data_IF_580038435162
#
_entry.id   IF_580038435162
#
_cell.length_a   1.000
_cell.length_b   1.000
_cell.length_c   1.000
_cell.angle_alpha   90.00
_cell.angle_beta   90.00
_cell.angle_gamma   90.00
#
_symmetry.space_group_name_H-M   'P 1'
#
loop_
_entity.id
_entity.type
_entity.pdbx_description
1 polymer ?
#
# COMPACT_ATOMS: atom_id res chain seq x y z
N UNK A 1 31.56 -40.04 9.08
CA UNK A 1 32.60 -38.36 9.18
C UNK A 1 31.29 -37.64 9.51
N UNK A 2 30.76 -37.23 10.78
CA UNK A 2 31.81 -36.32 11.85
C UNK A 2 31.93 -34.86 11.15
N UNK A 3 30.86 -33.72 11.38
CA UNK A 3 30.67 -32.74 12.61
C UNK A 3 29.66 -31.99 12.68
N UNK A 4 29.01 -32.27 13.64
CA UNK A 4 29.25 -31.89 14.91
C UNK A 4 28.97 -29.99 15.25
N UNK A 5 27.90 -30.01 16.00
CA UNK A 5 27.57 -28.74 16.98
C UNK A 5 27.76 -27.18 16.48
N UNK A 6 27.27 -26.34 17.50
CA UNK A 6 26.04 -25.98 18.15
C UNK A 6 25.92 -24.63 18.11
N UNK A 7 24.46 -24.50 18.48
CA UNK A 7 24.76 -23.53 19.95
C UNK A 7 23.04 -23.34 19.86
N UNK A 8 21.72 -23.44 20.97
CA UNK A 8 21.39 -23.54 22.28
C UNK A 8 20.67 -22.32 22.19
N UNK A 9 19.68 -22.38 22.20
CA UNK A 9 18.61 -22.35 23.07
C UNK A 9 18.85 -21.01 23.91
N UNK A 10 17.43 -20.17 24.46
CA UNK A 10 16.64 -19.95 25.82
C UNK A 10 15.93 -18.93 25.67
N UNK A 11 14.61 -18.72 25.68
CA UNK A 11 13.98 -19.55 27.20
C UNK A 11 12.53 -19.35 27.85
N UNK A 12 11.49 -20.12 27.65
CA UNK A 12 10.56 -20.16 28.43
C UNK A 12 10.49 -19.76 29.65
N UNK A 13 9.23 -18.42 29.55
CA UNK A 13 8.62 -18.64 30.70
C UNK A 13 7.19 -18.46 31.40
N UNK A 14 6.45 -19.63 31.72
CA UNK A 14 5.16 -19.89 32.03
C UNK A 14 5.10 -18.80 32.88
N UNK A 15 3.50 -18.47 32.64
CA UNK A 15 2.75 -18.18 33.54
C UNK A 15 1.22 -18.33 33.66
N UNK A 16 1.10 -19.62 34.24
CA UNK A 16 -0.27 -20.05 34.34
C UNK A 16 -0.81 -19.48 35.35
N UNK A 17 -1.90 -18.26 35.04
CA UNK A 17 -2.91 -18.03 36.43
C UNK A 17 -4.06 -19.03 35.64
N UNK A 18 -4.75 -19.70 36.97
CA UNK A 18 -6.15 -20.03 36.91
C UNK A 18 -6.79 -19.55 37.50
N UNK A 19 -8.10 -18.87 36.73
CA UNK A 19 -8.85 -17.77 37.35
C UNK A 19 -9.81 -19.02 37.08
N UNK A 20 -10.46 -20.14 37.83
CA UNK A 20 -12.15 -20.90 38.25
C UNK A 20 -12.94 -19.68 38.58
N UNK A 21 -13.98 -19.46 37.56
CA UNK A 21 -15.03 -19.08 38.23
C UNK A 21 -16.12 -19.66 37.11
N UNK A 22 -17.39 -20.34 37.47
CA UNK A 22 -18.49 -20.62 37.91
C UNK A 22 -19.77 -20.48 36.63
N UNK A 23 -19.62 -21.74 36.40
CA UNK A 23 -20.97 -22.38 35.32
C UNK A 23 -22.42 -21.42 35.76
N UNK A 24 -22.86 -20.22 34.98
CA UNK A 24 -23.73 -19.84 35.85
C UNK A 24 -24.89 -20.41 34.46
N UNK A 25 -26.32 -20.76 34.78
CA UNK A 25 -27.46 -21.64 34.01
C UNK A 25 -28.39 -20.27 33.65
N UNK A 26 -28.57 -20.16 32.16
CA UNK A 26 -29.86 -20.23 31.35
C UNK A 26 -30.44 -18.99 32.03
N UNK A 27 -30.89 -17.98 30.96
CA UNK A 27 -31.81 -17.09 30.57
C UNK A 27 -32.33 -17.20 29.31
N UNK A 28 -32.80 -17.83 28.35
CA UNK A 28 -33.32 -17.37 26.94
C UNK A 28 -34.45 -15.97 27.36
N UNK A 29 -34.08 -14.90 26.40
CA UNK A 29 -35.05 -14.10 25.83
C UNK A 29 -34.48 -13.61 24.32
N UNK A 30 -35.21 -14.18 23.44
CA UNK A 30 -35.59 -14.03 22.00
C UNK A 30 -35.18 -12.26 21.64
N UNK A 31 -34.91 -11.52 20.59
CA UNK A 31 -35.48 -10.95 19.60
C UNK A 31 -34.36 -11.05 18.82
N UNK A 32 -34.78 -11.12 17.51
CA UNK A 32 -34.19 -10.17 15.70
C UNK A 32 -33.08 -10.62 16.01
N UNK A 33 -32.87 -10.72 14.47
CA UNK A 33 -31.75 -10.86 13.38
C UNK A 33 -31.70 -9.50 12.75
N UNK A 34 -30.97 -8.56 12.95
CA UNK A 34 -30.46 -7.53 12.59
C UNK A 34 -28.75 -7.89 12.26
N UNK A 35 -28.61 -7.76 11.34
CA UNK A 35 -27.05 -7.79 10.39
C UNK A 35 -25.95 -6.98 11.13
N UNK A 36 -25.44 -6.93 12.57
CA UNK A 36 -24.50 -6.01 12.69
C UNK A 36 -23.18 -6.58 12.55
N UNK A 37 -22.57 -6.75 11.65
CA UNK A 37 -20.88 -7.13 11.27
C UNK A 37 -20.19 -5.85 11.94
N UNK A 38 -19.80 -5.96 13.02
CA UNK A 38 -19.42 -4.94 14.02
C UNK A 38 -18.06 -4.49 13.53
N UNK A 39 -18.12 -2.93 13.73
CA UNK A 39 -17.09 -2.53 14.26
C UNK A 39 -16.89 -2.02 15.29
N UNK A 40 -16.00 -3.34 16.16
CA UNK A 40 -15.49 -3.25 17.62
C UNK A 40 -14.40 -3.77 18.28
N UNK A 41 -12.67 -2.97 17.77
CA UNK A 41 -11.97 -2.72 18.51
C UNK A 41 -11.66 -1.41 17.96
N UNK A 42 -12.00 -0.58 18.71
CA UNK A 42 -11.29 0.82 18.70
C UNK A 42 -11.76 2.01 19.99
N UNK A 43 -12.39 1.13 20.89
CA UNK A 43 -11.88 1.75 22.11
C UNK A 43 -11.39 1.79 23.05
N UNK A 44 -10.43 0.59 23.19
CA UNK A 44 -9.11 0.24 24.11
C UNK A 44 -7.63 0.97 23.72
N UNK A 45 -7.68 1.35 22.51
CA UNK A 45 -6.39 1.86 22.28
C UNK A 45 -5.99 3.09 22.15
N UNK A 46 -6.96 3.81 21.82
CA UNK A 46 -6.76 5.47 22.16
C UNK A 46 -5.85 6.27 24.04
N UNK A 47 -6.33 5.45 24.78
CA UNK A 47 -6.58 5.46 26.35
C UNK A 47 -4.77 5.14 26.66
N UNK A 48 -4.30 3.94 25.28
CA UNK A 48 -3.26 2.89 25.63
C UNK A 48 -1.82 3.80 24.77
N UNK A 49 -2.43 4.38 23.42
CA UNK A 49 -1.87 5.55 22.76
C UNK A 49 -1.43 6.74 23.27
N UNK A 50 -2.07 7.54 24.37
CA UNK A 50 -2.26 8.67 24.59
C UNK A 50 -1.29 8.55 26.01
N UNK A 51 -1.55 7.29 26.58
CA UNK A 51 -0.34 7.39 27.79
C UNK A 51 1.46 6.93 27.29
N UNK A 52 1.21 6.47 26.17
CA UNK A 52 2.58 6.40 25.45
C UNK A 52 3.24 7.50 25.40
N UNK A 53 1.90 8.48 24.58
CA UNK A 53 2.78 9.69 23.90
C UNK A 53 3.26 10.62 25.24
N UNK A 54 2.90 10.62 26.39
CA UNK A 54 3.67 11.18 27.65
C UNK A 54 5.19 10.73 27.80
N UNK A 55 5.47 9.87 27.65
CA UNK A 55 6.56 8.78 27.71
C UNK A 55 7.50 9.16 26.93
N UNK A 56 7.20 9.67 25.72
CA UNK A 56 8.07 9.36 24.47
C UNK A 56 8.73 10.86 24.38
N UNK A 57 9.34 12.07 25.19
CA UNK A 57 10.31 12.89 25.47
C UNK A 57 11.23 12.39 25.83
N UNK A 58 11.74 11.40 26.37
CA UNK A 58 13.07 10.71 26.78
C UNK A 58 13.94 9.49 26.03
N UNK A 59 13.08 8.73 26.21
CA UNK A 59 13.25 7.48 24.97
C UNK A 59 14.07 7.06 23.86
N UNK A 60 13.17 8.15 23.36
CA UNK A 60 13.99 8.45 21.77
C UNK A 60 14.39 8.92 21.58
N UNK A 61 15.37 10.10 22.02
CA UNK A 61 16.32 11.31 21.81
C UNK A 61 17.76 10.13 20.76
N UNK A 62 18.11 8.88 21.10
CA UNK A 62 19.16 8.23 20.59
C UNK A 62 18.81 7.21 19.74
N UNK A 63 17.57 6.99 19.03
CA UNK A 63 17.14 6.50 17.84
C UNK A 63 17.28 7.45 16.54
N UNK A 64 18.04 6.97 15.80
CA UNK A 64 18.23 7.55 14.48
C UNK A 64 16.93 7.72 13.99
N UNK A 65 16.90 8.85 13.17
CA UNK A 65 16.21 9.18 12.53
C UNK A 65 15.11 8.10 11.84
N UNK A 66 15.58 7.37 11.26
CA UNK A 66 14.85 6.12 10.12
C UNK A 66 13.81 5.27 11.24
N UNK A 67 14.17 4.87 12.66
CA UNK A 67 13.75 4.12 13.16
C UNK A 67 12.42 4.70 13.96
N UNK A 68 12.57 6.45 14.11
CA UNK A 68 11.51 6.93 14.44
C UNK A 68 10.08 6.72 13.65
N UNK A 69 10.67 7.24 12.43
CA UNK A 69 9.80 6.70 11.15
C UNK A 69 8.63 5.88 10.94
N UNK A 70 9.75 4.41 10.96
CA UNK A 70 9.32 2.83 10.93
C UNK A 70 8.41 2.58 12.84
N UNK A 71 8.22 3.39 13.38
CA UNK A 71 8.00 3.06 14.60
C UNK A 71 6.59 3.83 14.51
N UNK A 72 6.52 5.21 13.89
CA UNK A 72 5.43 6.13 14.12
C UNK A 72 4.07 5.28 13.15
N UNK A 73 5.06 4.22 11.85
CA UNK A 73 4.07 3.97 11.04
C UNK A 73 3.83 2.08 11.44
N UNK A 74 4.40 1.70 12.27
CA UNK A 74 4.20 0.66 12.71
C UNK A 74 2.94 0.84 14.18
N UNK A 75 2.97 1.93 14.92
CA UNK A 75 1.92 2.28 15.75
C UNK A 75 0.72 3.29 14.89
N UNK A 76 0.57 3.61 13.92
CA UNK A 76 -0.37 4.16 12.91
C UNK A 76 -0.55 5.14 13.22
N UNK A 77 0.83 5.76 13.79
CA UNK A 77 0.35 7.45 14.32
C UNK A 77 -0.57 8.05 12.97
N UNK A 78 -1.40 8.81 13.31
CA UNK A 78 -1.60 10.26 12.36
C UNK A 78 -0.90 11.41 11.98
N UNK A 79 -1.40 12.19 10.75
CA UNK A 79 -0.21 13.19 10.74
C UNK A 79 0.00 14.25 11.64
N UNK A 80 -1.11 14.77 12.23
CA UNK A 80 -1.30 15.48 13.26
C UNK A 80 -0.77 14.92 14.34
N UNK A 81 -0.52 13.85 15.10
CA UNK A 81 0.39 12.87 16.04
C UNK A 81 1.78 13.38 15.33
N UNK A 82 2.31 13.47 14.57
CA UNK A 82 3.72 13.16 13.73
C UNK A 82 4.00 14.93 13.91
N UNK A 83 3.02 15.37 13.77
CA UNK A 83 3.55 17.06 13.20
C UNK A 83 3.89 17.32 14.89
N UNK A 84 2.41 17.00 16.03
CA UNK A 84 3.08 17.47 17.31
C UNK A 84 4.22 16.71 17.87
N UNK A 85 5.43 15.80 17.55
CA UNK A 85 5.63 14.81 18.01
C UNK A 85 6.83 15.54 17.08
N UNK A 86 7.23 16.25 15.51
CA UNK A 86 8.10 16.96 15.39
C UNK A 86 8.22 18.85 15.42
N UNK A 87 7.33 19.04 16.83
CA UNK A 87 6.94 20.27 17.36
C UNK A 87 6.20 21.39 15.73
N UNK A 88 5.82 20.81 14.85
CA UNK A 88 5.37 21.81 13.80
C UNK A 88 3.90 21.84 13.62
N UNK A 89 3.14 21.27 14.81
CA UNK A 89 1.80 21.48 14.93
C UNK A 89 1.00 22.32 14.53
N UNK A 90 1.58 23.69 15.25
CA UNK A 90 0.97 24.94 15.46
C UNK A 90 1.76 25.66 13.84
N UNK A 91 2.45 25.13 12.83
CA UNK A 91 2.71 25.45 11.51
C UNK A 91 1.36 25.55 10.47
N UNK A 92 1.14 26.23 9.45
CA UNK A 92 0.29 25.80 8.69
C UNK A 92 0.72 26.45 6.99
N UNK A 93 0.73 26.19 5.97
CA UNK A 93 0.67 26.69 4.71
C UNK A 93 2.16 26.76 3.96
N UNK A 94 2.98 27.67 3.73
CA UNK A 94 4.33 27.96 3.54
C UNK A 94 4.68 28.04 4.86
N UNK A 95 5.15 28.52 6.05
CA UNK A 95 5.30 28.22 7.16
C UNK A 95 5.80 26.63 7.62
N UNK A 96 4.83 26.22 7.53
CA UNK A 96 4.90 24.64 7.79
C UNK A 96 6.08 23.74 6.58
N UNK A 97 6.09 24.20 5.39
CA UNK A 97 6.54 24.24 4.58
C UNK A 97 8.19 24.21 4.20
N UNK A 98 8.74 25.25 5.09
CA UNK A 98 9.42 25.93 5.53
C UNK A 98 10.25 25.55 6.17
N UNK A 99 9.80 24.93 7.23
CA UNK A 99 10.37 24.39 8.69
C UNK A 99 11.41 23.28 8.38
N UNK A 100 12.32 22.76 8.67
CA UNK A 100 13.72 21.65 8.73
C UNK A 100 12.65 20.64 9.52
N UNK A 101 11.90 20.52 9.82
CA UNK A 101 11.21 19.47 10.48
C UNK A 101 10.50 19.39 9.54
N UNK A 102 9.90 19.59 8.14
CA UNK A 102 8.36 19.25 7.31
C UNK A 102 8.71 18.06 6.50
N UNK A 103 10.52 17.99 5.84
CA UNK A 103 10.70 16.93 5.26
C UNK A 103 10.72 15.68 6.09
N UNK A 104 10.82 15.68 7.53
CA UNK A 104 10.43 14.08 8.05
C UNK A 104 9.13 13.69 8.14
N UNK A 105 7.96 14.70 8.34
CA UNK A 105 6.71 15.29 7.84
C UNK A 105 5.85 14.32 6.71
N UNK A 106 7.12 14.82 5.45
CA UNK A 106 6.73 14.36 4.53
C UNK A 106 7.24 12.96 3.55
N UNK A 107 8.49 12.74 4.98
CA UNK A 107 9.18 11.18 4.39
C UNK A 107 8.07 10.31 5.34
N UNK A 108 7.77 10.26 6.33
CA UNK A 108 6.53 9.60 6.94
C UNK A 108 5.23 9.33 5.78
N UNK A 109 4.70 10.37 5.80
CA UNK A 109 3.55 10.58 4.88
C UNK A 109 3.76 9.61 3.49
N UNK A 110 4.80 9.70 2.45
CA UNK A 110 5.50 8.98 1.63
C UNK A 110 5.55 7.91 2.02
N UNK A 111 6.04 7.37 3.15
CA UNK A 111 6.17 5.54 3.33
C UNK A 111 4.72 5.14 3.85
N UNK A 112 4.05 5.67 4.74
CA UNK A 112 2.50 5.54 4.69
C UNK A 112 1.78 5.77 3.80
N UNK A 113 1.74 6.47 2.76
CA UNK A 113 1.02 5.95 1.44
C UNK A 113 1.33 4.58 0.94
N UNK A 114 3.15 4.30 0.67
CA UNK A 114 3.67 3.73 0.08
C UNK A 114 2.82 2.22 0.66
N UNK A 115 2.89 1.88 1.77
CA UNK A 115 2.50 0.78 2.40
C UNK A 115 0.89 0.61 2.40
N UNK A 116 0.19 1.48 2.45
CA UNK A 116 -1.11 1.81 2.13
C UNK A 116 -1.65 0.89 0.44
N UNK A 117 -0.88 1.30 -0.04
CA UNK A 117 -0.70 1.18 -1.96
C UNK A 117 -0.45 -0.28 -1.51
N UNK A 118 0.81 -1.14 -1.06
CA UNK A 118 1.28 -2.46 -1.16
C UNK A 118 -0.03 -3.21 -0.70
N UNK A 119 -0.45 -2.52 0.38
CA UNK A 119 -1.81 -3.62 1.08
C UNK A 119 -3.00 -3.46 0.42
N UNK A 120 -3.03 -2.83 -0.50
CA UNK A 120 -4.60 -2.42 -1.35
C UNK A 120 -3.66 -3.45 -2.91
N UNK A 121 -2.35 -3.43 -3.50
CA UNK A 121 -2.49 -4.58 -4.37
C UNK A 121 -2.57 -5.62 -3.44
N UNK A 122 -2.19 -6.02 -2.57
CA UNK A 122 -2.50 -7.44 -2.07
C UNK A 122 -4.23 -7.62 -1.70
N UNK A 123 -4.68 -6.55 -2.01
CA UNK A 123 -6.15 -6.97 -1.41
C UNK A 123 -7.19 -6.88 -3.30
N UNK A 124 -6.06 -6.81 -4.20
CA UNK A 124 -6.23 -7.42 -5.42
C UNK A 124 -7.01 -6.04 -6.01
N UNK A 125 -6.73 -4.79 -5.56
CA UNK A 125 -7.44 -3.46 -5.83
C UNK A 125 -6.48 -3.31 -7.71
N UNK A 126 -7.25 -3.05 -8.34
CA UNK A 126 -6.99 -2.93 -10.02
C UNK A 126 -6.67 -1.53 -10.32
N UNK A 127 -5.52 -1.67 -11.40
CA UNK A 127 -4.87 0.01 -11.70
C UNK A 127 -5.66 0.53 -12.20
N UNK A 128 -7.00 -0.11 -12.51
CA UNK A 128 -8.51 0.92 -13.41
C UNK A 128 -9.55 1.44 -12.50
N UNK A 129 -9.43 0.47 -10.99
CA UNK A 129 -10.20 1.04 -9.73
C UNK A 129 -9.22 2.51 -9.22
N UNK A 130 -8.27 1.79 -8.92
CA UNK A 130 -7.39 3.43 -8.38
C UNK A 130 -7.05 4.49 -9.53
N UNK A 131 -7.15 4.35 -10.71
CA UNK A 131 -7.34 5.81 -11.80
C UNK A 131 -8.56 6.27 -11.33
N UNK A 132 -9.80 5.58 -11.07
CA UNK A 132 -10.87 6.46 -10.74
C UNK A 132 -11.08 6.56 -9.46
N UNK A 133 -10.38 6.35 -8.24
CA UNK A 133 -10.72 6.32 -6.66
C UNK A 133 -10.08 7.58 -6.78
N UNK A 134 -9.03 7.98 -7.81
CA UNK A 134 -8.27 9.16 -8.19
C UNK A 134 -8.72 10.46 -8.50
N UNK A 135 -9.92 9.99 -9.42
CA UNK A 135 -10.46 11.22 -10.25
C UNK A 135 -9.91 11.25 -11.31
N UNK A 136 -8.74 10.16 -12.13
CA UNK A 136 -8.06 11.09 -12.69
C UNK A 136 -9.08 10.73 -14.68
N UNK A 137 -9.95 9.94 -14.41
CA UNK A 137 -11.33 9.77 -15.48
C UNK A 137 -11.67 11.16 -15.76
N UNK A 138 -11.57 11.98 -14.63
CA UNK A 138 -12.71 13.53 -14.68
C UNK A 138 -11.62 14.87 -14.93
N UNK A 139 -10.81 14.24 -15.16
CA UNK A 139 -9.43 15.04 -15.41
C UNK A 139 -9.21 15.71 -16.60
N UNK A 140 -9.35 16.98 -17.51
CA UNK A 140 -8.74 17.21 -18.27
C UNK A 140 -7.14 16.68 -18.65
N UNK A 141 -6.42 16.68 -19.55
CA UNK A 141 -5.44 15.98 -20.15
C UNK A 141 -4.27 16.42 -19.43
N UNK A 142 -4.30 18.15 -19.09
CA UNK A 142 -3.44 19.37 -18.82
C UNK A 142 -3.58 19.30 -17.08
N UNK A 143 -4.53 19.05 -16.75
CA UNK A 143 -5.43 19.00 -15.27
C UNK A 143 -4.42 17.65 -14.88
N UNK A 144 -4.50 16.35 -15.46
CA UNK A 144 -3.87 15.09 -14.64
C UNK A 144 -2.60 15.31 -15.16
N UNK A 145 -2.00 15.82 -16.01
CA UNK A 145 -0.39 15.66 -15.83
C UNK A 145 0.16 16.25 -14.73
N UNK A 146 -0.78 17.50 -14.20
CA UNK A 146 0.32 17.90 -13.17
C UNK A 146 -0.19 18.06 -12.00
N UNK A 147 -1.21 16.77 -11.69
CA UNK A 147 -1.72 16.69 -10.71
C UNK A 147 -1.04 15.51 -9.57
N UNK A 148 -1.08 15.78 -8.42
CA UNK A 148 -0.45 14.44 -7.35
C UNK A 148 -0.99 13.42 -7.73
N UNK A 149 -2.30 13.24 -8.09
CA UNK A 149 -3.25 12.56 -7.98
C UNK A 149 -2.76 11.56 -9.13
N UNK A 150 -2.11 11.77 -10.10
CA UNK A 150 -1.29 11.06 -10.98
C UNK A 150 -0.03 10.73 -10.60
N UNK A 151 0.91 11.57 -9.99
CA UNK A 151 1.70 11.20 -9.46
C UNK A 151 1.37 9.68 -8.31
N UNK A 152 0.80 9.95 -7.53
CA UNK A 152 -0.18 8.82 -6.59
C UNK A 152 -0.01 7.33 -7.82
N UNK A 153 -1.27 7.73 -8.58
CA UNK A 153 -1.10 6.67 -9.51
C UNK A 153 0.13 6.27 -10.21
N UNK A 154 0.58 7.12 -10.65
CA UNK A 154 2.00 6.09 -11.12
C UNK A 154 2.87 5.46 -10.06
N UNK A 155 2.69 5.57 -8.75
CA UNK A 155 3.79 4.93 -8.06
C UNK A 155 2.76 3.61 -7.71
N UNK A 156 1.48 4.43 -7.71
CA UNK A 156 0.75 2.69 -7.47
C UNK A 156 0.54 1.16 -8.53
N UNK A 157 0.79 1.80 -9.75
CA UNK A 157 0.46 1.34 -10.91
C UNK A 157 1.84 0.54 -11.35
N UNK A 158 3.41 1.52 -10.63
CA UNK A 158 4.31 0.55 -10.86
C UNK A 158 4.40 -0.33 -10.03
N UNK A 159 3.80 -0.42 -8.68
CA UNK A 159 4.02 -1.75 -7.52
C UNK A 159 3.28 -2.58 -8.29
N UNK A 160 1.68 -2.68 -8.58
CA UNK A 160 0.81 -3.20 -9.44
C UNK A 160 1.90 -4.06 -10.35
N UNK A 161 2.54 -3.35 -11.03
CA UNK A 161 3.35 -3.99 -12.44
C UNK A 161 4.52 -4.44 -12.19
N UNK A 162 5.02 -4.32 -10.97
CA UNK A 162 6.36 -4.90 -10.23
C UNK A 162 6.28 -6.29 -9.58
N UNK A 163 5.10 -6.39 -8.92
CA UNK A 163 4.25 -7.66 -8.21
C UNK A 163 3.64 -8.56 -9.27
N UNK A 164 2.90 -8.19 -10.13
CA UNK A 164 2.61 -9.15 -11.32
C UNK A 164 3.87 -9.48 -11.80
N UNK A 165 5.26 -8.99 -12.47
CA UNK A 165 6.05 -9.46 -13.31
C UNK A 165 7.31 -10.16 -12.09
N UNK A 166 6.96 -9.74 -10.61
CA UNK A 166 7.65 -10.75 -9.47
C UNK A 166 6.88 -12.00 -9.67
N UNK A 167 5.60 -12.39 -9.94
CA UNK A 167 5.07 -13.29 -9.61
C UNK A 167 4.88 -14.09 -11.01
N UNK A 168 4.86 -13.73 -12.13
CA UNK A 168 4.92 -14.43 -12.82
C UNK A 168 6.45 -15.77 -13.18
N UNK A 169 7.77 -14.66 -12.54
CA UNK A 169 8.82 -15.86 -12.68
C UNK A 169 8.73 -16.78 -11.62
N UNK A 170 7.60 -17.00 -11.01
CA UNK A 170 7.37 -17.72 -9.36
C UNK A 170 6.61 -18.99 -10.09
N UNK A 171 5.95 -18.58 -11.11
CA UNK A 171 5.25 -19.64 -11.49
C UNK A 171 3.11 -19.20 -10.66
N UNK A 172 3.38 -18.36 -10.20
CA UNK A 172 1.46 -18.35 -9.31
C UNK A 172 1.35 -17.29 -10.32
N UNK A 173 -0.10 -17.63 -10.50
CA UNK A 173 -1.01 -16.62 -11.24
C UNK A 173 -1.81 -15.78 -10.21
N UNK A 174 -1.57 -14.52 -10.26
CA UNK A 174 -2.61 -13.31 -10.19
C UNK A 174 -3.19 -12.77 -11.17
N UNK A 175 -4.77 -12.03 -10.37
CA UNK A 175 -5.73 -11.47 -11.30
C UNK A 175 -4.89 -10.65 -12.10
N UNK A 176 -4.92 -10.27 -13.54
CA UNK A 176 -4.37 -9.02 -14.26
C UNK A 176 -5.62 -9.04 -14.74
N UNK A 177 -5.64 -7.21 -14.18
CA UNK A 177 -6.49 -6.31 -14.79
C UNK A 177 -6.23 -6.10 -16.23
N UNK A 178 -6.90 -6.47 -17.21
CA UNK A 178 -6.21 -5.84 -18.92
C UNK A 178 -6.84 -4.49 -18.67
N UNK A 179 -6.23 -3.87 -19.84
CA UNK A 179 -6.88 -2.81 -20.24
C UNK A 179 -6.74 -1.52 -19.39
N UNK A 180 -7.67 -0.64 -20.01
CA UNK A 180 -7.62 0.63 -19.03
C UNK A 180 -8.28 2.16 -20.48
N UNK A 181 -8.71 3.09 -19.78
CA UNK A 181 -9.10 4.54 -20.59
C UNK A 181 -7.96 4.71 -21.54
N UNK A 182 -8.17 4.43 -22.59
CA UNK A 182 -6.97 5.58 -23.41
C UNK A 182 -5.95 6.39 -23.01
N UNK A 183 -6.37 7.70 -22.06
CA UNK A 183 -5.71 8.40 -20.88
C UNK A 183 -4.73 7.48 -20.04
N UNK A 184 -5.33 6.38 -19.46
CA UNK A 184 -4.97 5.28 -18.24
C UNK A 184 -3.69 4.15 -18.95
N UNK A 185 -3.96 3.64 -20.34
CA UNK A 185 -3.23 3.01 -21.44
C UNK A 185 -1.68 3.65 -21.56
N UNK A 186 -2.03 5.17 -21.79
CA UNK A 186 -0.70 5.67 -22.27
C UNK A 186 0.40 6.07 -20.89
N UNK A 187 -0.10 6.16 -19.85
CA UNK A 187 0.52 5.95 -18.38
C UNK A 187 1.10 4.82 -18.23
N UNK A 188 0.44 3.40 -18.69
CA UNK A 188 0.72 2.29 -18.26
C UNK A 188 1.95 2.15 -19.14
N UNK A 189 1.69 2.42 -20.64
CA UNK A 189 2.81 2.10 -21.70
C UNK A 189 4.29 2.70 -21.15
N UNK A 190 4.31 4.07 -20.81
CA UNK A 190 5.36 4.98 -19.97
C UNK A 190 5.95 4.27 -18.80
N UNK A 191 5.26 3.28 -17.83
CA UNK A 191 5.72 2.43 -16.75
C UNK A 191 6.51 1.38 -17.21
N UNK A 192 5.69 0.83 -18.38
CA UNK A 192 6.64 -0.75 -18.86
C UNK A 192 7.70 -0.15 -19.50
N UNK A 193 7.40 0.99 -19.94
CA UNK A 193 8.96 1.28 -21.20
C UNK A 193 9.60 1.72 -20.07
N UNK A 194 9.71 2.40 -19.19
CA UNK A 194 10.49 2.83 -17.86
C UNK A 194 10.96 1.98 -17.21
N UNK A 195 10.70 0.70 -16.71
CA UNK A 195 10.83 -0.48 -16.25
C UNK A 195 11.19 -1.78 -17.29
N UNK A 196 11.82 -1.54 -18.84
CA UNK A 196 12.34 -2.22 -19.35
C UNK A 196 11.82 -3.26 -19.97
N UNK A 197 9.78 -3.32 -19.35
CA UNK A 197 9.29 -4.83 -19.37
C UNK A 197 9.07 -5.36 -20.91
N UNK A 198 9.15 -6.29 -20.83
CA UNK A 198 9.72 -7.40 -22.44
C UNK A 198 8.44 -7.14 -23.30
N UNK A 199 8.40 -7.37 -24.83
CA UNK A 199 7.76 -7.33 -25.54
C UNK A 199 6.49 -8.27 -25.19
N UNK A 200 6.97 -9.74 -24.77
CA UNK A 200 5.90 -10.65 -24.21
C UNK A 200 5.07 -9.90 -23.23
N UNK A 201 5.60 -9.52 -21.94
CA UNK A 201 4.68 -9.10 -21.11
C UNK A 201 4.16 -8.57 -21.25
N UNK A 202 4.13 -7.12 -21.64
CA UNK A 202 3.52 -6.10 -22.42
C UNK A 202 2.00 -6.84 -23.11
N UNK A 203 2.44 -7.66 -24.33
CA UNK A 203 1.51 -8.29 -24.75
C UNK A 203 0.36 -8.90 -23.87
N UNK A 204 0.99 -9.98 -23.08
CA UNK A 204 -0.05 -10.53 -22.15
C UNK A 204 -0.76 -9.64 -21.36
N UNK A 205 -0.04 -8.34 -20.62
CA UNK A 205 -0.86 -7.20 -19.75
C UNK A 205 -1.98 -6.25 -20.50
N UNK A 206 -1.67 -6.17 -22.38
CA UNK A 206 -2.98 -6.32 -23.13
C UNK A 206 -3.95 -6.95 -23.59
N UNK A 207 -3.54 -8.15 -22.85
CA UNK A 207 -4.96 -9.73 -22.76
C UNK A 207 -4.67 -10.16 -24.57
N UNK A 208 -3.42 -9.58 -25.26
CA UNK A 208 -3.25 -10.46 -26.62
C UNK A 208 -2.43 -11.35 -27.17
N UNK A 209 -2.16 -11.95 -26.21
CA UNK A 209 -1.31 -13.36 -25.96
C UNK A 209 -2.04 -15.09 -26.11
N UNK A 210 -1.67 -15.37 -26.92
CA UNK A 210 -2.40 -16.73 -27.68
C UNK A 210 -3.14 -16.34 -28.86
N UNK A 211 -3.59 -15.27 -29.03
CA UNK A 211 -4.43 -14.64 -30.10
C UNK A 211 -3.60 -14.65 -31.32
N UNK A 212 -4.66 -15.60 -31.83
CA UNK A 212 -4.29 -15.42 -33.56
C UNK A 212 -3.84 -14.21 -34.29
N UNK A 213 -2.89 -14.23 -35.45
CA UNK A 213 -2.29 -12.54 -36.21
C UNK A 213 -4.01 -11.98 -36.50
N UNK A 214 -4.66 -12.56 -37.03
CA UNK A 214 -6.08 -11.84 -37.04
C UNK A 214 -7.12 -11.49 -36.08
N UNK A 215 -7.46 -12.18 -34.97
CA UNK A 215 -7.86 -11.63 -34.13
C UNK A 215 -7.12 -10.48 -33.31
N UNK A 216 -5.46 -10.20 -33.30
CA UNK A 216 -4.87 -9.71 -32.46
C UNK A 216 -4.72 -8.32 -33.60
N UNK A 217 -4.77 -8.13 -34.60
CA UNK A 217 -5.36 -6.99 -35.38
C UNK A 217 -6.85 -6.08 -35.26
N UNK A 218 -7.65 -7.16 -35.12
CA UNK A 218 -8.97 -6.79 -34.71
C UNK A 218 -8.93 -6.21 -33.31
N UNK A 219 -8.12 -6.75 -32.42
CA UNK A 219 -7.94 -5.74 -31.19
C UNK A 219 -7.95 -4.67 -30.65
N UNK A 220 -8.88 -3.96 -29.72
CA UNK A 220 -8.95 -2.26 -29.64
C UNK A 220 -7.37 -2.12 -28.64
N UNK A 221 -6.92 -3.28 -28.32
CA UNK A 221 -5.88 -3.10 -27.17
C UNK A 221 -4.33 -3.70 -28.40
N UNK A 222 -4.50 -4.00 -29.79
CA UNK A 222 -3.38 -3.91 -30.33
C UNK A 222 -2.48 -2.54 -30.45
N UNK A 223 -3.28 -1.38 -30.82
CA UNK A 223 -2.79 -0.25 -30.68
C UNK A 223 -1.94 -0.01 -29.96
N UNK A 224 -1.83 -0.29 -28.58
CA UNK A 224 -1.40 0.10 -27.77
C UNK A 224 -0.18 -0.81 -27.48
N UNK A 225 -0.06 -1.78 -28.08
CA UNK A 225 1.28 -2.75 -28.15
C UNK A 225 1.98 -2.38 -29.70
N UNK A 226 1.14 -1.86 -30.49
CA UNK A 226 2.47 -1.17 -31.68
C UNK A 226 2.55 0.37 -31.13
N UNK A 227 1.96 0.96 -29.76
CA UNK A 227 2.82 2.06 -29.20
C UNK A 227 3.79 1.90 -28.39
N UNK A 228 3.72 0.68 -27.46
CA UNK A 228 4.68 0.25 -27.17
C UNK A 228 5.81 0.05 -28.01
N UNK A 229 5.66 -0.49 -29.12
CA UNK A 229 7.08 -1.08 -29.86
C UNK A 229 7.90 -0.05 -30.42
N UNK A 230 7.14 1.34 -30.56
CA UNK A 230 7.74 2.18 -30.88
C UNK A 230 8.49 2.76 -29.98
N UNK A 231 8.26 2.89 -28.64
CA UNK A 231 8.65 3.67 -27.58
C UNK A 231 10.18 2.41 -27.03
N UNK A 232 10.35 1.27 -27.08
CA UNK A 232 11.28 0.19 -26.81
C UNK A 232 12.25 -0.07 -28.03
N UNK A 233 12.86 1.31 -29.18
CA UNK A 233 13.67 0.89 -30.35
C UNK A 233 15.32 0.95 -29.39
#
# INVERSE_FOLDING_TARGET
>A
MRFCNAFLATLLILLATTVTAEKSTRSSITTNVAYGRGRLLRKADAAKANAIDTEERGIWSSIKNWGKTEYWLAAGKSDDQVKKALKIDKLTGADLKAHPNYKKLEKFMYKREGRLMDDRVAEGMSTKEAWDKLGLARMSETQRKNSDELKSYVRYATKYDDEISFYRNTGVEVPIYYGGSAAEMKVKLQIWTKANRSNRYVKDMLGLSGMSKAKREADPNNKYYLEFLGLTK
#
